data_IF_404498888388
#
_entry.id   IF_404498888388
#
_cell.length_a   1.000
_cell.length_b   1.000
_cell.length_c   1.000
_cell.angle_alpha   90.00
_cell.angle_beta   90.00
_cell.angle_gamma   90.00
#
_symmetry.space_group_name_H-M   'P 1'
#
loop_
_entity.id
_entity.type
_entity.pdbx_description
1 polymer ?
#
# COMPACT_ATOMS: atom_id res chain seq x y z
N UNK A 1 -27.82 -22.07 -11.00
CA UNK A 1 -26.81 -21.39 -11.20
C UNK A 1 -26.96 -19.59 -11.87
N UNK A 2 -25.85 -18.72 -10.44
CA UNK A 2 -26.91 -17.27 -11.50
C UNK A 2 -26.04 -16.74 -12.56
N UNK A 3 -26.60 -16.44 -13.67
CA UNK A 3 -26.56 -15.70 -15.20
C UNK A 3 -26.25 -14.57 -15.09
N UNK A 4 -26.72 -13.26 -14.21
CA UNK A 4 -26.62 -12.39 -14.10
C UNK A 4 -26.14 -11.98 -12.59
N UNK A 5 -25.84 -10.22 -13.03
CA UNK A 5 -25.10 -9.75 -12.29
C UNK A 5 -25.85 -9.25 -11.17
N UNK A 6 -26.31 -9.63 -9.70
CA UNK A 6 -26.55 -8.84 -8.57
C UNK A 6 -25.93 -7.98 -8.07
N UNK A 7 -26.30 -6.66 -7.66
CA UNK A 7 -25.45 -5.90 -7.52
C UNK A 7 -26.51 -5.14 -5.93
N UNK A 8 -25.67 -4.38 -5.71
CA UNK A 8 -26.15 -4.11 -4.15
C UNK A 8 -25.06 -2.54 -4.79
N UNK A 9 -26.26 -1.50 -4.12
CA UNK A 9 -24.95 0.06 -4.38
C UNK A 9 -25.82 0.90 -3.26
N UNK A 10 -24.78 1.78 -2.81
CA UNK A 10 -25.23 2.45 -1.57
C UNK A 10 -25.01 4.17 -2.71
N UNK A 11 -26.54 4.64 -2.29
CA UNK A 11 -26.90 6.06 -3.10
C UNK A 11 -26.25 6.71 -1.90
N UNK A 12 -25.76 6.37 -1.10
CA UNK A 12 -25.65 7.27 0.47
C UNK A 12 -24.79 8.69 -0.40
N UNK A 13 -24.27 8.74 -1.09
CA UNK A 13 -23.06 9.61 -1.95
C UNK A 13 -23.45 10.55 -2.08
N UNK A 14 -24.72 10.26 -2.79
CA UNK A 14 -25.34 11.73 -3.36
C UNK A 14 -24.98 11.81 -5.00
N UNK A 15 -24.04 11.58 -5.77
CA UNK A 15 -23.84 10.86 -6.90
C UNK A 15 -24.46 9.91 -8.02
N UNK A 16 -24.91 10.24 -9.16
CA UNK A 16 -25.60 9.17 -9.79
C UNK A 16 -24.09 8.23 -10.09
N UNK A 17 -24.46 7.05 -10.13
CA UNK A 17 -24.24 5.85 -11.06
C UNK A 17 -24.37 5.44 -12.37
N UNK A 18 -23.49 5.32 -12.91
CA UNK A 18 -22.82 5.18 -14.61
C UNK A 18 -23.78 3.68 -14.60
N UNK A 19 -24.15 3.42 -15.85
CA UNK A 19 -25.12 1.97 -15.80
C UNK A 19 -23.43 0.95 -15.20
N UNK A 20 -24.22 0.24 -14.63
CA UNK A 20 -23.16 -1.17 -14.00
C UNK A 20 -22.36 -2.00 -15.05
N UNK A 21 -23.30 -2.51 -16.09
CA UNK A 21 -22.65 -2.72 -17.14
C UNK A 21 -21.41 -2.35 -17.45
N UNK A 22 -20.83 -0.95 -17.24
CA UNK A 22 -19.80 -0.70 -17.42
C UNK A 22 -18.48 -1.27 -16.28
N UNK A 23 -18.93 -1.54 -15.13
CA UNK A 23 -18.38 -1.98 -14.17
C UNK A 23 -18.01 -3.51 -14.55
N UNK A 24 -18.77 -4.18 -15.78
CA UNK A 24 -17.99 -5.55 -15.45
C UNK A 24 -17.67 -6.11 -17.44
N UNK A 25 -18.03 -5.05 -17.95
CA UNK A 25 -17.13 -5.23 -19.55
C UNK A 25 -15.55 -4.77 -18.96
N UNK A 26 -14.84 -6.13 -19.49
CA UNK A 26 -13.63 -6.29 -19.67
C UNK A 26 -12.80 -5.15 -19.98
N UNK A 27 -13.00 -4.82 -21.33
CA UNK A 27 -12.75 -3.47 -22.08
C UNK A 27 -12.78 -2.31 -21.69
N UNK A 28 -13.83 -1.88 -20.17
CA UNK A 28 -13.55 -0.67 -20.11
C UNK A 28 -12.25 -0.15 -19.10
N UNK A 29 -11.82 0.90 -19.09
CA UNK A 29 -10.58 1.53 -18.82
C UNK A 29 -9.33 0.99 -18.71
N UNK A 30 -8.16 1.15 -17.72
CA UNK A 30 -6.91 1.02 -17.76
C UNK A 30 -7.03 -0.07 -16.71
N UNK A 31 -6.15 -1.27 -16.70
CA UNK A 31 -5.57 -2.20 -16.17
C UNK A 31 -4.46 -1.14 -15.25
N UNK A 32 -4.74 -1.96 -13.78
CA UNK A 32 -4.02 -1.00 -12.82
C UNK A 32 -3.32 -1.85 -12.22
N UNK A 33 -3.48 -3.14 -11.93
CA UNK A 33 -3.19 -4.31 -11.24
C UNK A 33 -3.71 -5.60 -12.15
N UNK A 34 -3.16 -6.30 -12.10
CA UNK A 34 -3.53 -7.84 -12.54
C UNK A 34 -3.32 -9.32 -12.07
N UNK A 35 -3.77 -9.99 -11.46
CA UNK A 35 -2.91 -11.42 -10.87
C UNK A 35 -4.17 -12.42 -11.35
N UNK A 36 -3.97 -13.71 -11.65
CA UNK A 36 -4.65 -14.42 -12.22
C UNK A 36 -6.16 -14.59 -11.64
N UNK A 37 -6.39 -14.34 -10.77
CA UNK A 37 -7.57 -14.49 -9.65
C UNK A 37 -7.90 -12.66 -9.07
N UNK A 38 -7.67 -11.52 -9.39
CA UNK A 38 -8.12 -10.58 -9.28
C UNK A 38 -7.22 -9.61 -10.28
N UNK A 39 -8.16 -8.42 -11.10
CA UNK A 39 -8.19 -7.84 -11.90
C UNK A 39 -8.56 -6.30 -11.05
N UNK A 40 -7.32 -5.14 -10.93
CA UNK A 40 -7.93 -3.76 -10.42
C UNK A 40 -7.94 -2.73 -11.66
N UNK A 41 -8.82 -2.26 -12.19
CA UNK A 41 -9.39 -1.13 -13.10
C UNK A 41 -9.70 0.16 -13.17
N UNK A 42 -9.29 1.00 -13.12
CA UNK A 42 -9.51 2.46 -13.43
C UNK A 42 -10.22 2.74 -14.27
N UNK A 43 -11.57 3.41 -14.15
CA UNK A 43 -12.79 2.75 -15.07
C UNK A 43 -13.47 4.63 -15.12
N UNK A 44 -13.34 5.11 -16.09
CA UNK A 44 -13.90 6.95 -16.61
C UNK A 44 -15.05 6.55 -16.99
N UNK A 45 -16.35 6.93 -16.82
CA UNK A 45 -17.89 6.85 -16.98
C UNK A 45 -17.74 8.35 -17.64
N UNK A 46 -18.64 8.38 -18.35
CA UNK A 46 -18.94 9.12 -19.51
C UNK A 46 -19.17 10.84 -19.36
N UNK A 47 -19.44 10.53 -18.35
CA UNK A 47 -19.50 12.30 -16.91
C UNK A 47 -18.09 12.58 -16.82
N UNK A 48 -17.35 11.91 -16.85
CA UNK A 48 -15.60 12.24 -16.48
C UNK A 48 -15.90 11.34 -15.26
N UNK A 49 -17.01 10.75 -14.43
CA UNK A 49 -16.41 10.49 -12.92
C UNK A 49 -15.15 9.33 -13.30
N UNK A 50 -14.74 9.00 -12.03
CA UNK A 50 -13.92 8.25 -12.32
C UNK A 50 -13.76 6.77 -11.00
N UNK A 51 -13.83 5.74 -11.29
CA UNK A 51 -14.15 4.58 -10.39
C UNK A 51 -13.11 3.44 -10.60
N UNK A 52 -12.61 2.99 -9.30
CA UNK A 52 -11.17 1.82 -9.49
C UNK A 52 -12.65 0.71 -9.10
N UNK A 53 -12.33 -0.58 -10.41
CA UNK A 53 -12.82 -1.80 -9.99
C UNK A 53 -12.30 -2.81 -9.64
N UNK A 54 -12.88 -3.41 -8.44
CA UNK A 54 -11.98 -5.05 -8.28
C UNK A 54 -12.65 -6.00 -8.67
N UNK A 55 -12.00 -6.73 -9.69
CA UNK A 55 -12.73 -7.86 -10.14
C UNK A 55 -12.47 -8.91 -9.24
N UNK A 56 -12.63 -10.13 -9.18
CA UNK A 56 -12.62 -10.97 -8.52
C UNK A 56 -13.04 -11.73 -9.13
N UNK A 57 -11.75 -13.08 -9.82
CA UNK A 57 -12.54 -14.41 -10.35
C UNK A 57 -11.65 -15.22 -9.80
N UNK A 58 -11.86 -16.00 -8.68
CA UNK A 58 -11.79 -17.06 -8.28
C UNK A 58 -11.82 -18.72 -9.29
N UNK A 59 -10.14 -19.26 -9.85
CA UNK A 59 -10.52 -20.12 -11.01
C UNK A 59 -10.35 -21.54 -10.22
N UNK A 60 -9.90 -21.68 -9.21
CA UNK A 60 -9.49 -23.20 -8.09
C UNK A 60 -10.70 -23.33 -7.30
N UNK A 61 -10.84 -24.57 -6.92
CA UNK A 61 -11.96 -25.24 -6.57
C UNK A 61 -12.13 -24.81 -4.93
N UNK A 62 -10.33 -24.64 -4.71
CA UNK A 62 -10.75 -24.63 -3.00
C UNK A 62 -10.98 -22.72 -2.79
N UNK A 63 -10.95 -22.14 -4.06
CA UNK A 63 -11.33 -20.52 -4.20
C UNK A 63 -12.46 -20.37 -3.93
N UNK A 64 -13.13 -21.34 -4.92
CA UNK A 64 -14.76 -21.40 -5.29
C UNK A 64 -15.12 -21.62 -3.98
N UNK A 65 -14.77 -22.92 -3.79
CA UNK A 65 -15.38 -23.12 -2.27
C UNK A 65 -15.41 -21.69 -0.93
N UNK A 66 -14.15 -21.16 -0.97
CA UNK A 66 -14.21 -20.12 -0.06
C UNK A 66 -14.91 -19.02 -0.63
N UNK A 67 -15.49 -18.64 -1.74
CA UNK A 67 -16.46 -17.96 -2.42
C UNK A 67 -17.72 -17.77 -1.97
N UNK A 68 -18.37 -19.08 -2.08
CA UNK A 68 -18.99 -19.40 -1.42
C UNK A 68 -19.55 -19.17 -0.04
N UNK A 69 -18.31 -19.52 0.38
CA UNK A 69 -18.69 -19.82 2.66
C UNK A 69 -18.61 -18.24 3.02
N UNK A 70 -17.60 -17.31 2.88
CA UNK A 70 -16.55 -16.01 2.79
C UNK A 70 -16.48 -15.44 1.65
N UNK A 71 -17.72 -14.65 0.65
CA UNK A 71 -17.32 -13.98 -0.19
C UNK A 71 -16.24 -12.84 0.26
N UNK A 72 -15.25 -12.60 -0.74
CA UNK A 72 -13.84 -11.69 -0.29
C UNK A 72 -14.77 -10.34 -0.46
N UNK A 73 -15.12 -9.76 -1.54
CA UNK A 73 -15.88 -8.71 -1.98
C UNK A 73 -16.68 -8.19 -1.14
N UNK A 74 -18.05 -9.30 -0.33
CA UNK A 74 -18.69 -9.17 0.41
C UNK A 74 -18.30 -8.42 1.85
N UNK A 75 -17.42 -9.42 2.24
CA UNK A 75 -16.26 -9.03 3.13
C UNK A 75 -15.49 -7.40 3.12
N UNK A 76 -15.30 -7.13 2.01
CA UNK A 76 -14.28 -6.12 1.85
C UNK A 76 -15.48 -4.93 2.17
N UNK A 77 -16.48 -5.13 1.19
CA UNK A 77 -17.53 -4.24 1.04
C UNK A 77 -18.11 -3.94 2.97
N UNK A 78 -18.44 -4.86 3.47
CA UNK A 78 -19.12 -4.75 4.86
C UNK A 78 -18.00 -4.05 5.85
N UNK A 79 -16.61 -4.72 6.07
CA UNK A 79 -15.48 -3.96 6.25
C UNK A 79 -16.02 -2.43 6.23
N UNK A 80 -15.52 -1.78 5.30
CA UNK A 80 -15.97 -0.66 4.74
C UNK A 80 -17.08 0.12 5.27
N UNK A 81 -18.36 -0.54 5.57
CA UNK A 81 -19.51 -0.13 6.73
C UNK A 81 -19.33 0.09 7.75
N UNK A 82 -19.02 -1.06 8.08
CA UNK A 82 -18.44 -1.24 9.41
C UNK A 82 -17.66 0.30 10.14
N UNK A 83 -16.05 0.59 8.98
CA UNK A 83 -15.64 1.47 9.31
C UNK A 83 -16.37 3.00 9.16
N UNK A 84 -17.23 3.41 8.28
CA UNK A 84 -18.21 4.38 8.13
C UNK A 84 -19.08 4.79 9.40
N UNK A 85 -19.80 3.34 9.36
CA UNK A 85 -20.43 3.60 10.55
C UNK A 85 -20.12 3.80 12.19
N UNK A 86 -18.34 3.91 12.33
CA UNK A 86 -18.07 4.24 12.91
C UNK A 86 -17.21 5.25 13.18
N UNK A 87 -17.23 6.11 12.13
CA UNK A 87 -16.80 7.48 12.02
C UNK A 87 -15.35 7.42 11.41
N UNK A 88 -15.02 6.53 11.17
CA UNK A 88 -13.41 6.40 10.82
C UNK A 88 -13.70 6.31 8.86
N UNK A 89 -12.65 7.50 8.70
CA UNK A 89 -12.80 7.76 7.28
C UNK A 89 -11.91 6.32 6.08
N UNK A 90 -12.62 6.13 5.28
CA UNK A 90 -12.28 4.82 4.45
C UNK A 90 -12.65 5.03 2.84
N UNK A 91 -12.32 4.50 2.11
CA UNK A 91 -12.52 4.56 0.82
C UNK A 91 -14.33 4.29 0.47
N UNK A 92 -14.75 4.85 -0.23
CA UNK A 92 -16.20 4.67 -0.41
C UNK A 92 -16.75 3.78 -1.40
N UNK A 93 -16.94 2.68 -1.16
CA UNK A 93 -17.51 1.35 -2.08
C UNK A 93 -18.80 2.00 -2.17
N UNK A 94 -19.64 2.09 -3.41
CA UNK A 94 -20.15 2.39 -4.10
C UNK A 94 -21.31 1.30 -4.73
N UNK A 95 -20.50 0.56 -5.40
CA UNK A 95 -21.14 -0.56 -5.58
C UNK A 95 -20.33 -2.02 -5.34
N UNK A 96 -21.44 -3.36 -5.16
CA UNK A 96 -21.16 -4.66 -5.38
C UNK A 96 -21.90 -5.57 -6.08
N UNK A 97 -21.12 -5.90 -7.00
CA UNK A 97 -21.96 -7.25 -8.02
C UNK A 97 -21.25 -7.93 -7.80
N UNK A 98 -22.11 -9.22 -7.91
CA UNK A 98 -22.06 -10.91 -7.62
C UNK A 98 -22.44 -11.79 -8.52
N UNK A 99 -21.83 -12.32 -9.13
CA UNK A 99 -22.17 -13.45 -10.02
C UNK A 99 -21.36 -14.62 -10.20
N UNK A 100 -21.82 -15.47 -8.98
CA UNK A 100 -20.94 -16.94 -8.49
C UNK A 100 -20.26 -17.71 -9.89
N UNK A 101 -19.00 -17.79 -9.46
CA UNK A 101 -18.30 -17.27 -8.59
C UNK A 101 -17.69 -15.99 -8.41
N UNK A 102 -17.76 -15.41 -9.10
CA UNK A 102 -16.55 -13.87 -9.66
C UNK A 102 -18.23 -12.72 -8.42
N UNK A 103 -16.87 -11.71 -8.41
CA UNK A 103 -17.48 -10.39 -7.81
C UNK A 103 -16.89 -9.32 -7.97
N UNK A 104 -17.33 -8.49 -8.57
CA UNK A 104 -16.80 -6.70 -8.38
C UNK A 104 -17.29 -6.01 -7.52
N UNK A 105 -16.47 -5.02 -6.69
CA UNK A 105 -16.43 -4.15 -5.62
C UNK A 105 -15.90 -2.88 -6.29
N UNK A 106 -16.44 -1.85 -6.17
CA UNK A 106 -16.77 -0.20 -6.86
C UNK A 106 -16.28 0.55 -5.81
N UNK A 107 -14.99 1.40 -6.50
CA UNK A 107 -15.26 2.43 -5.58
C UNK A 107 -14.98 3.65 -6.52
N UNK A 108 -15.22 4.87 -5.41
CA UNK A 108 -14.60 5.96 -6.32
C UNK A 108 -13.09 6.20 -6.29
N UNK A 109 -12.81 7.32 -7.04
CA UNK A 109 -11.62 7.72 -6.94
C UNK A 109 -11.28 8.46 -5.66
N UNK A 110 -10.00 8.70 -5.28
CA UNK A 110 -10.00 9.25 -4.00
C UNK A 110 -8.81 10.49 -4.69
N UNK A 111 -9.31 11.50 -5.40
CA UNK A 111 -8.64 12.50 -6.14
C UNK A 111 -7.91 13.66 -5.28
N UNK A 112 -6.84 13.69 -5.25
CA UNK A 112 -5.98 14.61 -4.82
C UNK A 112 -5.46 14.06 -3.57
N UNK A 113 -5.63 12.48 -3.79
CA UNK A 113 -4.67 11.88 -2.22
C UNK A 113 -3.30 11.41 -3.09
N UNK A 114 -2.77 11.58 -2.22
CA UNK A 114 -1.56 10.17 -2.22
C UNK A 114 -1.35 9.35 -1.20
N UNK A 115 -0.50 7.81 -1.14
CA UNK A 115 -0.01 7.39 -0.21
C UNK A 115 0.28 7.96 0.68
N UNK A 116 -0.10 7.67 2.28
CA UNK A 116 1.36 8.21 3.10
C UNK A 116 2.08 7.88 3.19
N UNK A 117 3.15 6.53 2.94
CA UNK A 117 4.40 6.17 2.27
C UNK A 117 5.11 7.32 1.25
N UNK A 118 4.42 8.09 0.44
CA UNK A 118 4.62 8.71 -0.81
C UNK A 118 4.82 10.17 0.07
N UNK A 119 3.73 10.81 0.95
CA UNK A 119 3.67 11.91 1.77
C UNK A 119 4.58 11.86 2.42
N UNK A 120 5.22 10.83 3.46
CA UNK A 120 6.73 11.04 3.85
C UNK A 120 7.77 11.62 3.09
N UNK A 121 7.68 11.18 1.99
CA UNK A 121 9.25 11.21 1.10
C UNK A 121 8.83 12.49 0.74
N UNK A 122 7.92 12.96 0.03
CA UNK A 122 7.66 14.53 -0.59
C UNK A 122 7.61 15.70 -0.13
N UNK A 123 7.04 15.28 1.57
CA UNK A 123 6.92 16.11 2.40
C UNK A 123 7.36 16.65 2.74
N UNK A 124 7.73 18.53 3.53
CA UNK A 124 8.18 19.39 4.65
C UNK A 124 7.56 18.63 6.24
N UNK A 125 8.54 19.42 7.16
CA UNK A 125 8.31 18.53 8.49
C UNK A 125 6.81 19.26 9.00
N UNK A 126 6.46 20.33 8.37
CA UNK A 126 4.99 20.94 9.24
C UNK A 126 4.33 20.24 8.58
N UNK A 127 3.80 19.75 7.41
CA UNK A 127 2.89 19.03 6.80
C UNK A 127 2.71 17.40 7.40
N UNK A 128 3.73 17.40 7.95
CA UNK A 128 3.86 15.86 8.05
C UNK A 128 3.71 15.62 9.71
N UNK A 129 4.02 16.86 10.19
CA UNK A 129 3.35 16.66 11.96
C UNK A 129 1.57 16.60 11.62
N UNK A 130 1.15 17.97 10.81
CA UNK A 130 -0.39 17.90 10.83
C UNK A 130 -0.95 16.10 10.58
N UNK A 131 -0.45 15.41 9.78
CA UNK A 131 -0.88 14.34 9.43
C UNK A 131 -0.54 13.24 10.44
N UNK A 132 1.07 13.47 11.36
CA UNK A 132 0.83 12.22 12.26
C UNK A 132 0.27 12.62 13.19
N UNK A 133 -0.52 13.70 13.65
CA UNK A 133 -1.72 14.28 14.51
C UNK A 133 -2.93 13.55 14.20
N UNK A 134 -3.49 13.51 13.08
CA UNK A 134 -4.96 13.61 12.17
C UNK A 134 -4.92 11.59 12.02
N UNK A 135 -3.38 11.23 12.15
CA UNK A 135 -3.22 9.81 12.04
C UNK A 135 -3.83 9.28 13.01
N UNK A 136 -3.12 9.88 14.80
CA UNK A 136 -3.17 9.27 15.67
C UNK A 136 -4.50 9.89 16.54
N UNK A 137 -5.20 10.52 15.98
CA UNK A 137 -6.91 11.01 16.28
C UNK A 137 -7.41 9.66 15.55
N UNK A 138 -7.34 9.63 14.22
CA UNK A 138 -7.77 8.14 13.46
C UNK A 138 -7.35 7.01 14.28
N UNK A 139 -6.30 6.86 14.75
CA UNK A 139 -6.14 5.37 15.51
C UNK A 139 -7.14 5.28 17.12
N UNK A 140 -7.02 6.38 17.16
CA UNK A 140 -7.78 6.88 18.64
C UNK A 140 -9.25 6.24 18.35
N UNK A 141 -9.67 6.88 17.46
CA UNK A 141 -11.26 6.48 17.06
C UNK A 141 -11.58 5.03 16.76
N UNK A 142 -10.15 4.60 16.26
CA UNK A 142 -9.98 2.95 16.62
C UNK A 142 -10.12 2.44 17.32
N UNK A 143 -9.73 2.75 18.00
CA UNK A 143 -9.88 2.06 19.16
C UNK A 143 -10.77 1.82 20.58
N UNK A 144 -11.57 3.51 20.39
CA UNK A 144 -12.37 3.85 21.33
C UNK A 144 -13.58 2.46 20.08
N UNK A 145 -13.92 2.64 18.45
CA UNK A 145 -14.75 1.24 18.33
C UNK A 145 -14.42 0.21 18.13
N UNK A 146 -13.19 0.00 19.24
CA UNK A 146 -12.70 -1.63 19.54
C UNK A 146 -12.75 -1.92 18.10
N UNK A 147 -12.36 -1.32 16.44
CA UNK A 147 -11.73 -2.02 15.18
C UNK A 147 -10.36 -2.35 15.29
N UNK A 148 -10.36 -3.43 14.65
CA UNK A 148 -9.05 -4.05 14.37
C UNK A 148 -8.91 -3.54 12.72
N UNK A 149 -7.52 -3.52 12.19
CA UNK A 149 -7.50 -3.37 10.85
C UNK A 149 -6.06 -4.48 10.67
N UNK A 150 -6.55 -5.86 10.23
CA UNK A 150 -5.29 -6.66 10.06
C UNK A 150 -4.19 -6.22 9.34
N UNK A 151 -4.06 -5.30 8.29
CA UNK A 151 -3.23 -4.78 7.43
C UNK A 151 -2.93 -3.34 7.66
N UNK A 152 -2.81 -2.85 9.06
CA UNK A 152 -2.50 -1.39 9.44
C UNK A 152 -1.00 -0.90 8.62
N UNK A 153 -1.25 -0.04 7.86
CA UNK A 153 0.36 0.18 7.54
C UNK A 153 0.23 1.37 6.75
N UNK A 154 1.44 2.38 6.74
CA UNK A 154 1.40 3.60 6.07
C UNK A 154 0.90 3.15 4.28
N UNK A 155 0.98 2.33 3.66
CA UNK A 155 0.93 2.47 2.67
C UNK A 155 -0.47 1.54 2.29
N UNK A 156 -1.52 1.55 3.03
CA UNK A 156 -3.04 1.47 3.15
C UNK A 156 -4.21 2.87 3.50
N UNK A 157 -2.95 3.74 3.90
CA UNK A 157 -3.72 4.80 4.90
C UNK A 157 -2.95 6.43 3.57
N UNK A 158 -4.54 7.03 2.53
CA UNK A 158 -4.26 7.88 2.04
C UNK A 158 -4.21 9.41 2.38
N UNK A 159 -3.52 10.42 2.02
CA UNK A 159 -3.70 11.88 2.91
C UNK A 159 -3.93 12.79 1.71
N UNK A 160 -5.08 13.86 1.86
CA UNK A 160 -5.28 14.56 0.59
C UNK A 160 -4.16 15.41 0.64
N UNK A 161 -3.24 15.52 -0.74
CA UNK A 161 -2.05 16.50 -0.66
C UNK A 161 -2.13 17.86 -0.60
N UNK A 162 -3.62 18.51 -0.06
CA UNK A 162 -3.35 19.54 -0.11
C UNK A 162 -3.89 20.65 1.36
N UNK A 163 -4.74 19.33 2.17
CA UNK A 163 -4.61 18.99 3.50
C UNK A 163 -4.72 17.55 4.35
N UNK A 164 -3.30 17.90 5.20
CA UNK A 164 -2.70 16.74 5.72
C UNK A 164 -3.76 16.39 6.87
N UNK A 165 -4.82 17.17 7.32
CA UNK A 165 -5.64 16.26 8.40
C UNK A 165 -6.61 15.71 7.95
N UNK A 166 -6.90 15.38 6.41
CA UNK A 166 -7.74 14.65 5.40
C UNK A 166 -7.20 13.46 5.20
N UNK A 167 -7.64 12.16 5.89
CA UNK A 167 -7.02 10.81 5.39
C UNK A 167 -8.18 9.78 5.18
N UNK A 168 -7.93 8.95 4.53
CA UNK A 168 -8.67 7.62 4.18
C UNK A 168 -8.02 6.49 3.90
N UNK A 169 -8.64 5.75 4.71
CA UNK A 169 -8.07 4.47 4.55
C UNK A 169 -8.39 3.35 3.23
N UNK A 170 -7.72 2.78 2.53
CA UNK A 170 -7.85 1.94 1.26
C UNK A 170 -8.22 0.69 0.80
N UNK A 171 -8.27 -0.27 1.81
CA UNK A 171 -8.02 -1.19 2.09
C UNK A 171 -9.06 -2.27 3.06
N UNK A 172 -9.94 -1.72 3.36
CA UNK A 172 -10.30 -2.24 4.66
C UNK A 172 -10.51 -3.79 4.77
N UNK A 173 -10.29 -4.92 4.03
CA UNK A 173 -10.56 -5.85 3.65
C UNK A 173 -10.25 -6.74 5.17
N UNK A 174 -11.30 -7.05 5.74
CA UNK A 174 -10.71 -8.23 7.26
C UNK A 174 -11.28 -6.64 8.02
N UNK A 175 -11.15 -6.06 8.16
CA UNK A 175 -11.40 -5.18 9.46
C UNK A 175 -12.78 -5.73 10.34
N UNK A 176 -12.69 -5.48 11.31
CA UNK A 176 -13.71 -6.27 12.39
C UNK A 176 -13.45 -5.61 14.00
N UNK A 177 -15.08 -5.69 14.48
CA UNK A 177 -14.62 -5.29 15.84
C UNK A 177 -13.89 -6.18 16.59
N UNK A 178 -13.58 -6.34 17.61
CA UNK A 178 -12.84 -6.70 18.47
C UNK A 178 -12.91 -6.78 19.73
N UNK A 179 -13.12 -7.59 20.86
CA UNK A 179 -13.05 -7.63 21.91
C UNK A 179 -12.13 -7.67 22.92
N UNK A 180 -10.66 -7.61 22.24
CA UNK A 180 -9.71 -7.65 23.16
C UNK A 180 -9.00 -5.88 22.12
N UNK A 181 -8.51 -5.39 23.52
CA UNK A 181 -8.16 -4.47 22.54
C UNK A 181 -7.05 -4.16 21.68
N UNK A 182 -7.39 -3.86 20.53
CA UNK A 182 -6.05 -4.77 19.51
C UNK A 182 -4.86 -3.32 19.27
N UNK A 183 -4.53 -2.70 20.32
CA UNK A 183 -3.43 -1.66 20.49
C UNK A 183 -2.46 -1.66 19.83
N UNK A 184 -1.51 -3.16 19.97
CA UNK A 184 -0.03 -3.07 19.91
C UNK A 184 -0.27 -2.88 17.91
N UNK A 185 -1.49 -3.26 17.44
CA UNK A 185 -1.28 -3.65 16.12
C UNK A 185 -1.32 -2.58 14.83
N UNK A 186 -2.36 -1.93 15.69
CA UNK A 186 -2.63 -0.35 14.84
C UNK A 186 -1.90 0.73 15.11
N UNK A 187 -1.24 1.11 16.35
CA UNK A 187 -0.37 1.97 16.85
C UNK A 187 0.77 1.62 15.94
N UNK A 188 1.23 0.67 14.91
CA UNK A 188 2.42 0.01 14.59
C UNK A 188 2.91 0.80 13.31
N UNK A 189 1.60 1.68 12.92
CA UNK A 189 1.56 2.77 11.83
C UNK A 189 2.81 3.43 11.67
N UNK A 190 2.95 3.97 12.93
CA UNK A 190 4.15 5.48 13.34
C UNK A 190 5.40 4.64 12.97
N UNK A 191 5.61 3.23 13.27
CA UNK A 191 6.87 2.66 12.70
C UNK A 191 7.81 3.12 11.61
N UNK A 192 6.35 3.46 10.20
CA UNK A 192 6.78 3.31 9.18
C UNK A 192 6.89 5.05 9.15
N UNK A 193 7.32 6.00 10.19
CA UNK A 193 7.71 6.83 10.21
C UNK A 193 8.52 7.57 11.33
N UNK A 194 9.39 6.17 11.88
CA UNK A 194 10.50 6.28 13.02
C UNK A 194 11.26 7.25 12.95
N UNK A 195 12.17 7.56 11.44
CA UNK A 195 12.84 8.15 11.24
C UNK A 195 12.41 9.73 11.69
N UNK A 196 11.38 10.15 11.25
CA UNK A 196 10.72 11.20 11.08
C UNK A 196 9.71 11.73 12.47
N UNK A 197 9.93 11.00 13.94
CA UNK A 197 9.14 10.96 14.65
C UNK A 197 10.10 11.45 15.91
N UNK A 198 10.24 12.77 16.39
CA UNK A 198 11.40 12.80 17.49
C UNK A 198 10.98 12.37 19.23
N UNK A 199 11.75 11.59 19.98
CA UNK A 199 11.02 11.43 21.13
C UNK A 199 9.56 12.23 21.96
N UNK A 200 10.14 13.56 21.78
CA UNK A 200 8.58 14.39 22.07
C UNK A 200 7.72 14.19 21.21
N UNK A 201 7.56 14.44 20.39
CA UNK A 201 5.96 14.25 19.29
C UNK A 201 6.04 12.93 19.27
N UNK A 202 6.93 11.79 19.90
CA UNK A 202 6.01 10.25 19.80
C UNK A 202 5.29 10.28 21.09
N UNK A 203 5.88 11.10 22.28
CA UNK A 203 4.86 11.49 23.71
C UNK A 203 3.11 11.95 23.31
N UNK A 204 3.57 13.24 22.46
CA UNK A 204 2.45 13.73 22.02
C UNK A 204 1.77 12.83 21.68
N UNK A 205 1.71 12.25 20.26
CA UNK A 205 0.98 11.46 19.11
C UNK A 205 0.30 10.54 20.34
N UNK A 206 1.31 9.64 20.99
CA UNK A 206 0.62 8.76 22.29
C UNK A 206 -0.01 9.61 23.03
N UNK A 207 0.08 10.09 23.52
CA UNK A 207 -0.80 11.17 24.48
C UNK A 207 -2.33 11.34 23.10
N UNK A 208 -2.29 11.53 22.47
CA UNK A 208 -3.50 11.81 21.88
C UNK A 208 -4.35 10.39 21.62
N UNK A 209 -3.52 9.62 21.51
CA UNK A 209 -4.13 7.80 21.38
C UNK A 209 -4.30 7.43 22.60
N UNK A 210 -4.20 8.11 23.52
CA UNK A 210 -4.78 8.02 25.08
C UNK A 210 -3.59 6.40 25.23
N UNK A 211 -2.39 6.30 24.74
CA UNK A 211 -1.66 5.64 25.15
C UNK A 211 0.26 5.82 25.76
N UNK A 212 0.48 4.93 26.54
CA UNK A 212 1.89 4.64 27.16
C UNK A 212 2.75 5.04 26.03
N UNK A 213 3.51 6.27 26.35
CA UNK A 213 4.68 6.17 25.33
C UNK A 213 5.56 5.88 25.58
N UNK A 214 5.85 4.85 26.69
CA UNK A 214 6.32 3.49 26.84
C UNK A 214 6.68 2.90 25.57
N UNK A 215 5.15 2.24 25.31
CA UNK A 215 4.86 1.05 24.45
C UNK A 215 6.22 1.73 22.88
N UNK A 216 6.22 2.66 22.24
CA UNK A 216 6.57 3.71 21.43
C UNK A 216 8.32 2.13 20.91
N UNK A 217 8.81 2.96 21.73
CA UNK A 217 10.33 1.76 22.30
C UNK A 217 10.06 0.20 21.47
N UNK A 218 8.43 -0.58 22.17
CA UNK A 218 8.41 -1.63 21.81
C UNK A 218 8.09 -1.97 20.58
N UNK A 219 7.32 -1.09 20.53
CA UNK A 219 6.86 -0.83 18.46
C UNK A 219 8.03 -1.25 17.65
N UNK A 220 8.69 -0.34 17.61
CA UNK A 220 9.61 -0.01 16.93
C UNK A 220 10.87 -1.37 17.23
N UNK A 221 10.97 -1.79 18.20
CA UNK A 221 11.82 -3.41 18.38
C UNK A 221 11.46 -4.27 17.47
N UNK A 222 10.06 -4.57 17.78
CA UNK A 222 9.09 -5.68 17.21
C UNK A 222 8.89 -5.27 15.58
N UNK A 223 8.94 -3.71 15.01
CA UNK A 223 9.11 -3.80 13.67
C UNK A 223 10.35 -3.83 13.05
N UNK A 224 11.43 -3.99 14.02
CA UNK A 224 13.06 -4.04 13.21
C UNK A 224 12.76 -5.92 13.33
N UNK A 225 12.47 -6.98 14.59
CA UNK A 225 12.56 -7.82 14.43
C UNK A 225 11.59 -8.32 13.51
N UNK A 226 10.58 -7.88 13.06
CA UNK A 226 9.86 -8.84 12.02
C UNK A 226 10.45 -8.59 10.72
N UNK A 227 11.04 -7.43 10.15
CA UNK A 227 11.64 -6.90 9.20
C UNK A 227 13.41 -7.81 9.04
N UNK A 228 13.56 -8.14 10.35
CA UNK A 228 14.46 -8.68 10.12
C UNK A 228 14.18 -10.21 9.82
N UNK A 229 13.30 -10.72 10.66
CA UNK A 229 12.40 -12.14 10.21
C UNK A 229 12.46 -12.46 9.14
N UNK A 230 11.92 -11.86 8.11
CA UNK A 230 11.14 -11.27 6.62
C UNK A 230 12.28 -11.53 5.54
N UNK A 231 13.14 -11.10 6.37
CA UNK A 231 14.49 -10.82 5.83
C UNK A 231 14.61 -11.78 4.29
N UNK A 232 15.14 -12.65 4.39
CA UNK A 232 15.90 -13.73 3.66
C UNK A 232 14.99 -14.15 2.64
N UNK A 233 13.20 -13.81 2.80
CA UNK A 233 12.16 -14.01 1.93
C UNK A 233 12.34 -12.91 1.17
N UNK A 234 12.46 -11.48 1.52
CA UNK A 234 12.58 -10.30 0.74
C UNK A 234 13.47 -10.25 0.07
N UNK A 235 14.91 -10.22 0.78
CA UNK A 235 16.03 -10.66 -0.58
C UNK A 235 15.69 -12.00 -1.65
N UNK A 236 15.66 -12.77 -1.39
CA UNK A 236 14.57 -13.77 -2.50
C UNK A 236 13.73 -12.85 -3.53
N UNK A 237 13.15 -12.26 -3.08
CA UNK A 237 12.16 -11.65 -3.80
C UNK A 237 12.67 -10.64 -4.62
N UNK A 238 13.63 -9.57 -4.14
CA UNK A 238 14.27 -8.70 -4.68
C UNK A 238 15.13 -8.83 -5.56
N UNK A 239 15.87 -10.01 -5.54
CA UNK A 239 16.92 -10.64 -6.35
C UNK A 239 16.69 -11.28 -7.65
N UNK A 240 15.20 -12.40 -7.22
CA UNK A 240 14.22 -12.82 -8.43
C UNK A 240 13.27 -12.09 -9.06
N UNK A 241 13.12 -10.59 -8.78
CA UNK A 241 12.87 -9.29 -10.17
C UNK A 241 11.19 -9.42 -9.48
N UNK A 242 10.82 -9.99 -8.57
CA UNK A 242 9.55 -10.12 -8.01
C UNK A 242 8.86 -9.11 -6.72
N UNK A 243 9.34 -8.73 -6.74
CA UNK A 243 9.24 -7.37 -5.31
C UNK A 243 8.58 -6.07 -6.22
N UNK A 244 8.16 -5.66 -5.33
CA UNK A 244 7.33 -3.96 -5.91
C UNK A 244 8.57 -3.10 -5.14
N UNK A 245 9.48 -2.97 -5.02
CA UNK A 245 10.72 -2.41 -4.34
C UNK A 245 11.32 -2.37 -6.02
N UNK A 246 11.05 -2.66 -6.74
CA UNK A 246 11.97 -2.38 -8.20
C UNK A 246 11.45 -3.27 -9.44
N UNK A 247 11.74 -3.34 -10.83
CA UNK A 247 11.18 -3.46 -11.77
C UNK A 247 12.14 -4.29 -12.59
N UNK A 248 12.01 -4.59 -13.54
CA UNK A 248 13.17 -5.58 -14.72
C UNK A 248 12.61 -4.87 -16.08
N UNK A 249 13.95 -4.40 -16.72
CA UNK A 249 14.04 -3.69 -17.41
C UNK A 249 15.02 -4.14 -18.53
N UNK A 250 14.64 -4.30 -19.99
CA UNK A 250 15.98 -4.76 -20.57
C UNK A 250 16.38 -3.50 -21.52
N UNK A 251 17.77 -3.25 -21.54
CA UNK A 251 17.82 -2.44 -22.24
C UNK A 251 19.38 -2.82 -22.82
N UNK A 252 19.43 -2.58 -24.46
CA UNK A 252 20.42 -2.98 -25.49
C UNK A 252 20.64 -4.09 -25.05
N UNK A 253 19.83 -4.89 -25.00
CA UNK A 253 19.81 -6.25 -24.70
C UNK A 253 20.37 -6.94 -23.40
N UNK A 254 20.25 -6.13 -22.09
CA UNK A 254 20.97 -6.20 -21.07
C UNK A 254 19.45 -5.99 -19.75
N UNK A 255 19.47 -7.00 -19.24
CA UNK A 255 18.64 -6.71 -18.24
C UNK A 255 18.82 -6.46 -16.34
N UNK A 256 18.24 -5.19 -16.28
CA UNK A 256 18.41 -4.46 -15.26
C UNK A 256 17.40 -4.47 -14.46
N UNK A 257 17.96 -4.67 -12.94
CA UNK A 257 17.04 -4.66 -12.09
C UNK A 257 16.86 -3.00 -11.23
N UNK A 258 15.83 -1.96 -11.96
CA UNK A 258 15.88 -0.71 -11.71
C UNK A 258 14.68 -0.68 -10.45
N UNK A 259 15.50 -0.10 -9.33
CA UNK A 259 14.74 0.63 -8.24
C UNK A 259 13.68 1.54 -8.19
N UNK A 260 12.51 1.21 -7.92
CA UNK A 260 11.49 1.74 -7.70
C UNK A 260 11.23 2.63 -6.39
N UNK A 261 10.82 4.24 -6.00
CA UNK A 261 10.55 4.75 -5.16
C UNK A 261 10.51 4.19 -3.67
N UNK A 262 10.45 4.26 -3.04
CA UNK A 262 10.43 3.88 -1.27
C UNK A 262 8.97 3.47 -1.47
N UNK A 263 7.86 4.19 -2.02
CA UNK A 263 6.37 4.03 -2.10
C UNK A 263 6.16 3.56 -3.16
N UNK A 264 6.93 2.55 -3.75
CA UNK A 264 6.70 1.10 -4.98
C UNK A 264 6.41 2.19 -5.92
N UNK A 265 5.88 3.53 -6.77
CA UNK A 265 5.99 4.13 -7.76
C UNK A 265 7.36 3.74 -8.43
N UNK A 266 7.16 3.75 -10.07
CA UNK A 266 8.17 3.28 -10.71
C UNK A 266 8.79 4.50 -11.12
N UNK A 267 10.38 5.05 -10.98
CA UNK A 267 11.04 6.22 -11.23
C UNK A 267 11.33 6.13 -12.76
N UNK A 268 11.64 7.22 -13.36
CA UNK A 268 12.39 7.26 -14.91
C UNK A 268 14.45 6.35 -14.56
N UNK A 269 14.56 5.90 -15.32
CA UNK A 269 15.71 5.68 -15.36
C UNK A 269 16.66 5.47 -16.69
N UNK A 270 17.69 6.03 -16.37
CA UNK A 270 18.57 6.42 -18.07
C UNK A 270 20.42 6.16 -17.15
N UNK A 271 20.38 5.16 -18.20
CA UNK A 271 22.19 5.22 -17.97
C UNK A 271 22.99 6.15 -18.34
N UNK A 272 22.71 6.99 -19.37
CA UNK A 272 22.96 9.10 -19.34
C UNK A 272 23.36 9.48 -17.84
N UNK A 273 22.15 9.54 -17.31
CA UNK A 273 22.27 10.29 -15.44
C UNK A 273 22.80 9.39 -14.55
N UNK A 274 23.75 8.06 -15.13
CA UNK A 274 23.88 7.40 -13.85
C UNK A 274 25.31 7.07 -14.05
N UNK A 275 26.23 6.88 -13.06
CA UNK A 275 27.60 6.75 -12.92
C UNK A 275 27.11 4.79 -12.30
N UNK A 276 27.89 4.01 -13.64
CA UNK A 276 28.36 2.74 -13.08
C UNK A 276 29.34 2.52 -12.24
N UNK A 277 29.43 1.62 -11.46
CA UNK A 277 30.88 0.87 -10.35
C UNK A 277 30.59 -0.80 -11.10
N UNK A 278 31.53 -1.02 -11.41
CA UNK A 278 31.76 -2.81 -11.80
C UNK A 278 32.59 -3.12 -10.32
N UNK A 279 32.41 -4.12 -10.18
CA UNK A 279 32.83 -4.76 -8.63
C UNK A 279 32.14 -6.27 -8.76
N UNK A 280 32.94 -7.51 -8.09
CA UNK A 280 32.35 -8.53 -7.80
C UNK A 280 30.74 -8.84 -7.72
N UNK A 281 30.65 -9.80 -8.57
CA UNK A 281 28.94 -10.09 -8.05
C UNK A 281 28.31 -10.11 -6.65
N UNK A 282 29.30 -10.65 -5.74
CA UNK A 282 29.01 -11.06 -4.20
C UNK A 282 28.68 -9.61 -3.63
N UNK A 283 29.66 -8.74 -3.55
CA UNK A 283 29.97 -7.55 -3.52
C UNK A 283 29.05 -7.09 -3.97
N UNK A 284 28.42 -6.85 -5.02
CA UNK A 284 27.37 -5.93 -5.51
C UNK A 284 26.14 -6.46 -5.37
N UNK A 285 26.02 -7.55 -4.93
CA UNK A 285 24.74 -7.86 -4.34
C UNK A 285 24.22 -7.65 -3.35
N UNK A 286 25.53 -7.98 -2.31
CA UNK A 286 25.26 -7.33 -0.69
C UNK A 286 25.21 -6.14 -0.44
N UNK A 287 25.93 -5.12 -1.68
CA UNK A 287 25.21 -3.85 -1.50
C UNK A 287 24.12 -3.12 -2.13
N UNK A 288 23.66 -3.63 -2.60
CA UNK A 288 22.31 -3.95 -3.56
C UNK A 288 21.03 -4.43 -2.24
N UNK A 289 21.80 -5.69 -2.01
CA UNK A 289 20.69 -5.93 -0.90
C UNK A 289 20.45 -5.55 0.54
N UNK A 290 21.84 -5.27 1.25
CA UNK A 290 21.95 -4.35 2.33
C UNK A 290 21.01 -2.77 2.04
N UNK A 291 20.96 -1.70 0.65
CA UNK A 291 20.40 -1.10 0.57
C UNK A 291 18.92 -0.73 0.92
N UNK A 292 18.73 -2.20 0.66
CA UNK A 292 16.86 -2.55 0.77
C UNK A 292 16.41 -2.29 2.11
N UNK A 293 17.56 -3.38 2.80
CA UNK A 293 17.24 -3.57 4.26
C UNK A 293 17.39 -2.25 4.88
N UNK A 294 18.54 -1.35 4.64
CA UNK A 294 18.53 -0.08 5.53
C UNK A 294 17.36 0.60 4.97
N UNK A 295 17.42 0.92 3.87
CA UNK A 295 15.44 1.66 4.03
C UNK A 295 14.84 0.94 4.37
N UNK A 296 14.09 -0.02 4.57
CA UNK A 296 13.32 -0.98 5.39
C UNK A 296 13.17 -0.67 6.91
N UNK A 297 14.41 -0.81 6.91
CA UNK A 297 14.50 -0.42 8.72
C UNK A 297 15.13 1.03 9.16
N UNK A 298 14.33 2.14 7.94
CA UNK A 298 14.93 3.54 8.00
C UNK A 298 16.44 4.15 8.74
N UNK A 299 16.90 2.95 8.47
CA UNK A 299 18.41 3.50 8.44
C UNK A 299 18.98 4.56 7.64
N UNK A 300 19.90 5.47 7.94
CA UNK A 300 20.59 6.24 7.39
C UNK A 300 21.40 5.81 5.79
N UNK A 301 21.47 6.36 4.58
CA UNK A 301 22.24 5.48 3.83
C UNK A 301 22.99 6.54 3.23
N UNK A 302 24.24 6.64 2.98
CA UNK A 302 25.27 8.04 2.33
C UNK A 302 24.99 7.46 0.63
N UNK A 303 24.80 6.61 0.57
CA UNK A 303 24.96 6.05 -1.34
C UNK A 303 23.77 4.94 -1.55
N UNK A 304 22.76 4.92 -2.52
CA UNK A 304 22.01 4.19 -2.97
C UNK A 304 22.02 3.66 -4.02
N UNK A 305 22.63 2.74 -4.59
CA UNK A 305 22.02 1.99 -5.80
C UNK A 305 20.57 2.08 -6.47
N UNK A 306 20.73 3.27 -7.74
CA UNK A 306 19.16 3.14 -8.37
C UNK A 306 18.79 1.67 -9.42
N UNK A 307 20.05 1.19 -10.03
CA UNK A 307 20.33 -0.19 -10.43
C UNK A 307 21.52 -1.15 -10.44
N UNK A 308 20.98 -2.64 -10.76
CA UNK A 308 21.85 -3.64 -10.52
C UNK A 308 21.98 -3.95 -11.88
N UNK A 309 22.60 -4.58 -12.82
CA UNK A 309 22.71 -5.58 -13.32
C UNK A 309 23.82 -6.87 -13.21
N UNK A 310 23.32 -8.19 -12.73
CA UNK A 310 24.56 -9.07 -13.04
C UNK A 310 25.29 -9.54 -14.35
N UNK A 311 25.71 -9.61 -14.10
CA UNK A 311 26.49 -9.95 -15.69
C UNK A 311 27.84 -11.03 -15.92
N UNK A 312 27.50 -12.40 -15.09
CA UNK A 312 28.30 -13.68 -14.68
C UNK A 312 29.66 -12.97 -13.77
N UNK A 313 30.92 -13.01 -14.48
CA UNK A 313 32.12 -12.93 -13.58
C UNK A 313 32.00 -11.37 -12.60
N UNK A 314 30.93 -10.55 -13.96
CA UNK A 314 30.86 -9.19 -12.77
C UNK A 314 29.82 -8.59 -12.72
N UNK A 315 29.58 -7.56 -11.79
CA UNK A 315 28.53 -7.52 -11.19
C UNK A 315 28.43 -5.98 -11.30
N UNK A 316 27.31 -4.77 -12.34
CA UNK A 316 27.50 -3.47 -12.22
C UNK A 316 26.16 -2.42 -11.40
N UNK A 317 26.52 -1.83 -10.38
CA UNK A 317 25.58 -0.97 -9.55
C UNK A 317 25.44 0.34 -10.30
N UNK A 318 24.80 0.91 -10.39
CA UNK A 318 24.52 2.16 -11.26
C UNK A 318 24.06 3.26 -9.76
N UNK A 319 24.58 4.42 -9.78
CA UNK A 319 24.02 5.62 -9.06
C UNK A 319 23.55 6.55 -9.72
N UNK A 320 22.72 7.30 -9.12
CA UNK A 320 22.36 9.10 -9.48
C UNK A 320 23.57 9.46 -9.66
N UNK A 321 23.93 10.37 -10.83
CA UNK A 321 25.33 11.31 -10.89
C UNK A 321 24.89 12.46 -9.74
N UNK A 322 23.86 13.13 -9.44
CA UNK A 322 23.85 14.13 -8.16
C UNK A 322 23.94 13.73 -6.98
N UNK A 323 24.37 11.97 -6.84
CA UNK A 323 24.54 11.82 -5.44
C UNK A 323 26.15 11.05 -5.51
N UNK A 324 26.61 11.74 -6.30
CA UNK A 324 28.18 10.81 -7.06
C UNK A 324 29.38 11.88 -6.45
#
# INVERSE_FOLDING_TARGET
MMREWHWITDASDGDPLPDLSLFTDPGAGCTVKRNPFRSVRRVTAPDGAVFFVKHDVPRTAGRIFKEAVRPKALSEYRSGKLLRSAGIPCISFVALGRRFPESVLVSRELKGYVSSLEFRYTTSEEPLRRFLRALADMVRRMLEAKIVHPDFHAGNIMVRRDDPDVLCLLDPFGVRRSLRTPFRADCRVFCDFADRISPDEARELFSIMEADPVLWEELKARARERILREWPRRAKQILGGRSKFLRLETLGGNVYRIRNTPWFTEQPFSLENTVSEEMDPRQAEKIWLDSFRAAMLNEKQTRIPCAYRPCGERSFLYYDRADS
#
